data_IF_260132736194
#
_entry.id   IF_260132736194
#
_cell.length_a   1.000
_cell.length_b   1.000
_cell.length_c   1.000
_cell.angle_alpha   90.00
_cell.angle_beta   90.00
_cell.angle_gamma   90.00
#
_symmetry.space_group_name_H-M   'P 1'
#
loop_
_entity.id
_entity.type
_entity.pdbx_description
1 polymer ?
#
# COMPACT_ATOMS: atom_id res chain seq x y z
N UNK A 1 -19.45 30.54 2.18
CA UNK A 1 -18.36 31.01 3.19
C UNK A 1 -17.36 29.97 2.70
N UNK A 2 -17.42 28.93 2.51
CA UNK A 2 -16.24 28.03 1.94
C UNK A 2 -15.30 27.64 1.04
N UNK A 3 -15.38 28.33 0.03
CA UNK A 3 -14.50 28.67 -0.64
C UNK A 3 -13.65 29.11 -0.71
N UNK A 4 -12.99 30.13 0.28
CA UNK A 4 -11.95 30.91 0.63
C UNK A 4 -10.91 30.48 1.17
N UNK A 5 -11.09 29.31 1.79
CA UNK A 5 -10.40 28.45 2.49
C UNK A 5 -8.98 27.41 2.16
N UNK A 6 -9.81 26.62 1.21
CA UNK A 6 -8.82 25.83 0.34
C UNK A 6 -8.17 26.91 -0.44
N UNK A 7 -8.07 27.93 -1.27
CA UNK A 7 -7.46 28.88 -1.88
C UNK A 7 -6.32 29.46 -0.81
N UNK A 8 -6.61 29.56 0.59
CA UNK A 8 -5.69 30.35 1.56
C UNK A 8 -4.81 28.94 2.08
N UNK A 9 -5.07 28.07 2.28
CA UNK A 9 -4.20 26.55 2.21
C UNK A 9 -3.40 26.12 1.31
N UNK A 10 -3.94 26.37 -0.22
CA UNK A 10 -3.13 26.26 -1.23
C UNK A 10 -2.00 27.16 -1.63
N UNK A 11 -1.99 28.57 -1.27
CA UNK A 11 -1.36 29.56 -0.90
C UNK A 11 -0.28 29.54 -0.18
N UNK A 12 -0.81 28.69 0.97
CA UNK A 12 0.31 28.48 2.48
C UNK A 12 1.15 27.93 1.78
N UNK A 13 0.46 26.17 1.24
CA UNK A 13 1.92 25.26 0.80
C UNK A 13 2.87 25.87 0.25
N UNK A 14 1.71 26.60 -1.38
CA UNK A 14 2.79 26.87 -2.37
C UNK A 14 4.49 28.28 -1.97
N UNK A 15 3.87 29.19 -0.39
CA UNK A 15 4.49 29.70 0.10
C UNK A 15 5.55 29.09 0.98
N UNK A 16 4.99 28.15 1.66
CA UNK A 16 5.77 27.10 2.11
C UNK A 16 7.25 26.56 0.98
N UNK A 17 6.57 26.41 -0.12
CA UNK A 17 7.29 25.93 -1.28
C UNK A 17 8.53 26.57 -1.95
N UNK A 18 7.87 27.87 -2.30
CA UNK A 18 8.82 28.98 -2.75
C UNK A 18 9.47 29.80 -1.96
N UNK A 19 9.41 29.65 -0.54
CA UNK A 19 10.36 30.23 0.39
C UNK A 19 11.01 29.69 1.00
N UNK A 20 10.99 28.04 1.41
CA UNK A 20 11.82 27.71 1.70
C UNK A 20 12.85 26.66 0.40
N UNK A 21 12.38 26.26 -0.12
CA UNK A 21 13.05 25.75 -1.14
C UNK A 21 14.44 26.69 -1.78
N UNK A 22 14.04 28.01 -2.06
CA UNK A 22 15.23 28.44 -2.46
C UNK A 22 15.98 29.06 -1.91
N UNK A 23 15.52 29.13 -0.35
CA UNK A 23 16.74 29.48 1.19
C UNK A 23 17.50 28.31 1.32
N UNK A 24 17.27 27.14 0.79
CA UNK A 24 18.01 25.96 0.74
C UNK A 24 18.86 26.43 -0.54
N UNK A 25 18.48 26.48 -1.53
CA UNK A 25 18.99 26.55 -2.86
C UNK A 25 19.73 28.25 -3.08
N UNK A 26 19.91 29.09 -2.07
CA UNK A 26 20.55 29.62 -2.32
C UNK A 26 21.96 29.26 -1.37
N UNK A 27 21.73 28.58 0.01
CA UNK A 27 22.80 27.79 1.03
C UNK A 27 23.93 27.19 -0.41
N UNK A 28 23.17 26.63 -1.10
CA UNK A 28 23.72 25.73 -2.04
C UNK A 28 24.66 26.18 -2.91
N UNK A 29 24.37 27.09 -3.55
CA UNK A 29 25.05 28.19 -4.84
C UNK A 29 26.55 28.45 -4.26
N UNK A 30 26.35 28.65 -2.88
CA UNK A 30 27.96 28.70 -2.42
C UNK A 30 28.56 27.89 -1.82
N UNK A 31 28.31 26.72 -2.21
CA UNK A 31 28.75 25.13 -2.06
C UNK A 31 28.81 24.55 -2.79
N UNK A 32 29.34 25.09 -3.93
CA UNK A 32 29.75 24.38 -5.43
C UNK A 32 31.24 23.85 -5.66
N UNK A 33 31.57 22.88 -4.43
CA UNK A 33 32.79 21.78 -4.48
C UNK A 33 32.60 21.08 -3.28
N UNK A 34 31.38 20.73 -3.33
CA UNK A 34 30.98 19.60 -2.48
C UNK A 34 31.22 18.26 -3.22
N UNK A 35 31.91 17.36 -3.22
CA UNK A 35 32.25 16.16 -4.17
C UNK A 35 31.32 15.07 -3.41
N UNK A 36 30.62 14.66 -4.07
CA UNK A 36 29.55 13.26 -3.74
C UNK A 36 29.87 12.39 -3.40
N UNK A 37 31.14 12.31 -2.18
CA UNK A 37 31.30 11.82 -1.11
C UNK A 37 31.20 11.61 0.53
N UNK A 38 30.10 12.78 0.84
CA UNK A 38 30.28 13.25 2.09
C UNK A 38 28.62 12.83 2.37
N UNK A 39 28.00 11.63 2.80
CA UNK A 39 26.64 11.57 3.66
C UNK A 39 28.03 12.10 4.81
N UNK A 40 27.14 12.32 5.55
CA UNK A 40 27.85 12.50 6.94
C UNK A 40 28.13 11.47 7.57
N UNK A 41 29.17 11.48 8.45
CA UNK A 41 29.09 10.11 9.06
C UNK A 41 28.35 9.83 10.16
N UNK A 42 27.43 10.99 10.53
CA UNK A 42 26.31 10.87 11.89
C UNK A 42 24.96 10.44 10.67
N UNK A 43 24.54 10.78 9.65
CA UNK A 43 23.72 10.11 8.90
C UNK A 43 23.96 8.91 8.69
N UNK A 44 25.31 8.65 8.07
CA UNK A 44 25.53 7.29 8.22
C UNK A 44 25.04 5.96 9.26
N UNK A 45 25.52 6.65 10.56
CA UNK A 45 25.61 5.78 12.06
C UNK A 45 23.78 6.18 12.08
N UNK A 46 23.63 7.03 11.97
CA UNK A 46 21.57 6.61 12.30
C UNK A 46 21.25 5.68 11.25
N UNK A 47 21.44 5.68 10.60
CA UNK A 47 20.97 4.84 9.07
C UNK A 47 21.58 3.17 9.90
N UNK A 48 22.26 3.07 10.07
CA UNK A 48 23.04 1.67 10.46
C UNK A 48 22.32 1.52 11.55
N UNK A 49 21.81 2.52 12.49
CA UNK A 49 21.53 2.68 13.93
C UNK A 49 19.45 1.94 13.45
N UNK A 50 19.30 2.20 12.52
CA UNK A 50 17.86 2.15 12.22
C UNK A 50 17.66 0.24 11.49
N UNK A 51 18.97 0.15 10.68
CA UNK A 51 19.08 -1.47 9.98
C UNK A 51 19.33 -2.01 10.80
N UNK A 52 19.52 -2.10 12.22
CA UNK A 52 19.80 -3.39 13.39
C UNK A 52 18.85 -4.02 13.27
N UNK A 53 18.79 -5.59 13.82
CA UNK A 53 18.14 -6.33 13.52
C UNK A 53 17.13 -6.23 15.26
N UNK A 54 16.06 -6.70 15.38
CA UNK A 54 15.22 -6.50 16.83
C UNK A 54 16.01 -7.57 17.49
N UNK A 55 16.78 -7.25 18.58
CA UNK A 55 16.43 -8.78 19.50
C UNK A 55 15.02 -9.11 20.35
N UNK A 56 14.28 -10.71 19.72
CA UNK A 56 13.28 -10.86 19.95
C UNK A 56 13.25 -11.01 21.75
N UNK A 57 14.10 -10.79 22.29
CA UNK A 57 14.06 -10.90 23.78
C UNK A 57 13.80 -9.27 24.61
N UNK A 58 13.10 -9.43 25.82
CA UNK A 58 11.98 -8.69 26.62
C UNK A 58 12.50 -7.01 27.21
N UNK A 59 14.59 -7.15 27.11
CA UNK A 59 15.11 -6.48 27.04
C UNK A 59 15.61 -5.71 25.46
N UNK A 60 15.38 -6.22 24.74
CA UNK A 60 15.55 -6.35 23.41
C UNK A 60 14.36 -5.64 22.68
N UNK A 61 13.29 -5.97 22.75
CA UNK A 61 11.69 -5.48 22.57
C UNK A 61 11.58 -3.77 23.48
N UNK A 62 12.42 -3.79 24.83
CA UNK A 62 12.15 -3.09 25.56
C UNK A 62 13.04 -1.21 24.48
N UNK A 63 13.98 -2.07 24.57
CA UNK A 63 15.30 -1.21 23.62
C UNK A 63 14.20 -0.70 22.58
N UNK A 64 14.29 -1.96 21.82
CA UNK A 64 13.68 -1.02 20.20
C UNK A 64 12.89 -0.12 20.14
N UNK A 65 11.36 -0.53 21.23
CA UNK A 65 10.39 0.42 21.31
C UNK A 65 10.43 1.47 22.20
N UNK A 66 11.40 1.91 22.73
CA UNK A 66 12.04 3.12 23.58
C UNK A 66 12.54 4.00 22.74
N UNK A 67 14.03 3.24 22.02
CA UNK A 67 15.17 4.16 21.00
C UNK A 67 15.01 3.88 19.58
N UNK A 68 14.21 2.78 19.00
CA UNK A 68 13.81 2.83 17.49
C UNK A 68 12.55 3.40 17.11
N UNK A 69 11.59 2.73 17.55
CA UNK A 69 10.04 2.28 16.82
C UNK A 69 9.70 4.22 17.08
N UNK A 70 10.21 4.60 18.21
CA UNK A 70 9.67 6.12 19.00
C UNK A 70 11.05 7.13 18.81
N UNK A 71 12.04 6.41 18.36
CA UNK A 71 13.07 7.73 17.82
C UNK A 71 12.33 8.91 16.69
N UNK A 72 12.31 10.04 17.24
CA UNK A 72 11.79 11.11 16.08
C UNK A 72 12.20 10.94 14.81
N UNK A 73 13.00 10.13 14.48
CA UNK A 73 13.60 10.09 12.72
C UNK A 73 13.14 8.53 12.42
N UNK A 74 12.30 8.13 12.91
CA UNK A 74 12.38 7.05 12.35
C UNK A 74 11.50 6.92 11.56
N UNK A 75 10.27 7.78 11.22
CA UNK A 75 9.65 7.87 9.95
C UNK A 75 10.15 9.06 9.12
N UNK A 76 11.22 8.99 8.92
CA UNK A 76 12.47 9.59 7.84
C UNK A 76 12.69 8.08 6.90
N UNK A 77 13.43 6.96 7.93
CA UNK A 77 13.71 5.56 8.04
C UNK A 77 13.18 4.52 7.15
N UNK A 78 11.95 4.67 7.65
CA UNK A 78 10.81 4.10 7.15
C UNK A 78 10.26 3.67 5.63
N UNK A 79 10.20 5.19 5.20
CA UNK A 79 9.77 4.67 3.51
C UNK A 79 10.65 3.89 2.74
N UNK A 80 12.03 4.02 3.26
CA UNK A 80 12.94 3.32 2.31
C UNK A 80 13.17 1.97 2.80
N UNK A 81 12.83 1.39 4.16
CA UNK A 81 13.06 -0.05 4.86
C UNK A 81 11.94 -0.13 5.69
N UNK A 82 10.73 -1.68 5.51
CA UNK A 82 9.46 -2.15 6.28
C UNK A 82 10.54 -3.46 6.55
N UNK A 83 11.78 -3.65 7.04
CA UNK A 83 12.50 -4.69 7.09
C UNK A 83 11.68 -5.46 8.73
N UNK A 84 11.57 -4.07 9.92
CA UNK A 84 11.05 -4.27 11.37
C UNK A 84 10.05 -5.33 11.28
N UNK A 85 9.01 -4.51 9.98
CA UNK A 85 7.64 -5.46 10.22
C UNK A 85 8.03 -6.80 9.70
N UNK A 86 9.13 -6.85 8.69
CA UNK A 86 8.88 -9.12 8.54
C UNK A 86 9.83 -9.53 9.77
N UNK A 87 10.40 -8.41 10.71
CA UNK A 87 11.06 -9.39 11.44
C UNK A 87 10.33 -9.55 12.74
N UNK A 88 8.93 -8.61 12.56
CA UNK A 88 8.27 -9.10 13.83
C UNK A 88 7.41 -10.43 13.38
N UNK A 89 7.06 -10.61 11.99
CA UNK A 89 5.98 -11.25 11.38
C UNK A 89 6.82 -12.64 11.71
N UNK A 90 8.10 -12.79 11.30
CA UNK A 90 9.07 -14.11 10.95
C UNK A 90 9.09 -14.48 12.70
N UNK A 91 9.43 -13.18 13.50
CA UNK A 91 9.50 -13.71 14.97
C UNK A 91 7.79 -14.81 15.17
N UNK A 92 7.07 -13.79 14.97
CA UNK A 92 5.65 -14.91 15.29
C UNK A 92 5.42 -15.99 14.90
N UNK A 93 5.82 -15.83 13.50
CA UNK A 93 5.86 -17.46 12.59
C UNK A 93 6.66 -18.36 13.82
N UNK A 94 8.00 -18.22 14.00
CA UNK A 94 9.33 -18.83 14.74
C UNK A 94 8.41 -19.18 16.04
N UNK A 95 8.00 -18.63 16.46
CA UNK A 95 7.29 -18.72 17.78
C UNK A 95 5.59 -18.96 18.29
N UNK A 96 5.20 -19.34 16.63
CA UNK A 96 3.29 -20.00 16.51
C UNK A 96 2.47 -19.30 16.69
N UNK A 97 2.90 -18.00 16.66
CA UNK A 97 1.88 -16.86 17.09
C UNK A 97 1.14 -16.84 16.45
N UNK A 98 -0.23 -16.64 16.85
CA UNK A 98 -1.47 -16.46 16.28
C UNK A 98 -1.85 -15.14 14.70
N UNK A 99 -2.81 -15.65 14.29
CA UNK A 99 -3.63 -14.41 13.58
C UNK A 99 -4.00 -12.78 14.33
N UNK A 100 -4.36 -12.87 15.27
CA UNK A 100 -4.44 -12.04 16.24
C UNK A 100 -2.53 -11.35 16.89
N UNK A 101 -1.83 -11.80 16.47
CA UNK A 101 -0.42 -10.87 16.62
C UNK A 101 -0.28 -10.28 14.93
N UNK A 102 -0.23 -11.06 14.60
CA UNK A 102 0.12 -10.61 12.64
C UNK A 102 -0.67 -9.48 12.59
N UNK A 103 -2.17 -9.62 13.25
CA UNK A 103 -2.91 -8.03 12.97
C UNK A 103 -2.43 -7.26 13.93
N UNK A 104 -2.22 -7.00 14.95
CA UNK A 104 -1.33 -6.06 15.57
C UNK A 104 -0.24 -5.49 15.42
N UNK A 105 0.84 -6.40 14.38
CA UNK A 105 1.61 -6.03 14.15
C UNK A 105 1.90 -5.37 12.53
N UNK A 106 0.60 -5.66 11.76
CA UNK A 106 0.37 -4.58 10.99
C UNK A 106 -0.26 -3.18 11.41
N UNK A 107 -1.15 -3.41 12.54
CA UNK A 107 -1.37 -2.26 13.10
C UNK A 107 -0.18 -1.56 13.49
N UNK A 108 0.50 -1.83 14.28
CA UNK A 108 1.45 -0.87 14.91
C UNK A 108 2.60 0.04 13.53
N UNK A 109 2.37 -0.87 11.99
CA UNK A 109 3.38 -0.24 11.34
C UNK A 109 2.45 0.65 10.37
N UNK A 110 0.97 0.39 10.40
CA UNK A 110 0.17 1.47 9.63
C UNK A 110 0.00 2.56 10.70
N UNK A 111 0.22 2.46 12.05
CA UNK A 111 0.37 3.82 12.66
C UNK A 111 1.59 4.82 12.40
N UNK A 112 2.98 4.24 12.12
CA UNK A 112 3.96 4.50 11.41
C UNK A 112 3.95 4.62 10.16
N UNK A 113 3.39 4.28 9.37
CA UNK A 113 2.93 4.77 7.71
C UNK A 113 2.21 5.88 7.80
N UNK A 114 1.74 6.30 8.89
CA UNK A 114 0.41 7.36 8.75
C UNK A 114 1.26 8.37 8.92
N UNK A 115 2.40 8.06 10.04
CA UNK A 115 2.90 9.61 10.34
C UNK A 115 3.95 9.92 9.23
N UNK A 116 4.55 8.64 8.70
CA UNK A 116 5.69 8.43 7.47
C UNK A 116 5.22 10.01 6.49
N UNK A 117 6.16 10.71 5.45
CA UNK A 117 5.62 11.71 4.70
C UNK A 117 5.81 11.08 3.44
N UNK A 118 6.19 10.07 3.24
CA UNK A 118 6.65 9.11 1.85
C UNK A 118 6.46 7.80 2.11
N UNK A 119 6.38 6.92 1.16
CA UNK A 119 6.95 6.16 0.72
C UNK A 119 7.84 5.79 -0.22
N UNK A 120 9.11 5.60 -0.70
CA UNK A 120 10.13 5.40 -1.91
C UNK A 120 9.07 4.03 -2.56
N UNK A 121 8.85 4.26 -3.84
CA UNK A 121 8.56 3.03 -4.60
C UNK A 121 9.33 2.30 -4.91
N UNK A 122 10.55 2.24 -5.15
CA UNK A 122 11.43 0.96 -5.40
C UNK A 122 11.41 0.11 -4.47
N UNK A 123 11.64 0.62 -3.01
CA UNK A 123 11.69 -0.22 -1.61
C UNK A 123 10.24 -1.06 -1.08
N UNK A 124 9.32 -0.37 -2.01
CA UNK A 124 7.90 -0.94 -1.62
C UNK A 124 7.79 -1.94 -2.58
N UNK A 125 8.21 -2.13 -3.79
CA UNK A 125 8.50 -3.27 -4.88
C UNK A 125 9.47 -4.27 -4.01
N UNK A 126 10.48 -3.99 -3.85
CA UNK A 126 11.14 -5.03 -2.71
C UNK A 126 10.49 -5.50 -1.63
N UNK A 127 9.96 -4.73 -1.19
CA UNK A 127 9.21 -5.28 0.32
C UNK A 127 8.22 -6.32 0.10
N UNK A 128 7.14 -6.00 -1.08
CA UNK A 128 5.89 -6.17 -0.98
C UNK A 128 6.19 -8.12 -1.21
N UNK A 129 7.08 -8.80 -2.05
CA UNK A 129 7.11 -10.24 -2.07
C UNK A 129 7.44 -11.01 -0.52
N UNK A 130 8.42 -10.08 0.20
CA UNK A 130 9.09 -10.39 1.59
C UNK A 130 7.65 -10.20 2.67
N UNK A 131 6.63 -9.32 2.12
CA UNK A 131 5.53 -9.26 3.57
C UNK A 131 4.62 -10.30 2.92
N UNK A 132 4.62 -10.48 1.92
CA UNK A 132 3.46 -11.54 1.43
C UNK A 132 3.95 -13.33 1.56
N UNK A 133 5.41 -13.39 1.69
CA UNK A 133 5.99 -14.55 1.84
C UNK A 133 5.79 -14.57 4.18
N UNK A 134 5.68 -13.63 4.53
CA UNK A 134 6.12 -13.72 5.98
C UNK A 134 4.09 -13.31 6.21
N UNK A 135 3.53 -13.36 5.39
CA UNK A 135 2.09 -12.82 6.12
C UNK A 135 1.73 -14.44 5.91
N UNK A 136 1.79 -15.15 5.04
CA UNK A 136 1.65 -17.02 4.23
C UNK A 136 1.03 -17.61 5.64
N UNK A 137 1.60 -18.17 6.51
CA UNK A 137 2.01 -18.67 7.77
C UNK A 137 0.28 -18.01 8.40
N UNK A 138 -0.05 -17.03 8.38
CA UNK A 138 -1.17 -16.39 8.99
C UNK A 138 -2.50 -16.61 8.52
N UNK A 139 -2.24 -17.04 7.06
CA UNK A 139 -3.39 -16.19 6.07
C UNK A 139 -3.73 -18.13 5.56
N UNK A 140 -3.25 -19.09 5.71
CA UNK A 140 -3.44 -20.62 5.43
C UNK A 140 -4.15 -21.10 6.86
N UNK A 141 -5.16 -21.86 6.37
CA UNK A 141 -5.96 -22.58 7.64
C UNK A 141 -4.95 -23.87 7.37
N UNK A 142 -4.48 -23.48 9.27
CA UNK A 142 -4.13 -24.78 10.22
C UNK A 142 -5.23 -26.08 10.56
N UNK A 143 -5.17 -26.88 9.29
CA UNK A 143 -6.74 -27.17 9.57
C UNK A 143 -6.21 -28.26 10.78
N UNK A 144 -5.15 -29.02 10.32
CA UNK A 144 -4.39 -30.09 12.00
C UNK A 144 -4.35 -28.84 13.51
N UNK A 145 -4.36 -28.05 13.53
CA UNK A 145 -4.02 -27.48 14.76
C UNK A 145 -5.30 -26.87 15.49
N UNK A 146 -6.55 -26.92 14.28
CA UNK A 146 -8.05 -26.27 14.67
C UNK A 146 -8.31 -27.71 14.85
N UNK A 147 -8.17 -28.33 14.18
CA UNK A 147 -8.60 -29.98 14.76
C UNK A 147 -8.27 -30.45 16.25
N UNK A 148 -7.13 -30.02 16.68
CA UNK A 148 -6.53 -29.91 18.09
C UNK A 148 -7.37 -29.26 19.03
N UNK A 149 -7.53 -27.60 18.81
CA UNK A 149 -8.19 -27.04 19.69
C UNK A 149 -9.56 -27.08 19.52
N UNK A 150 -10.27 -27.49 18.27
CA UNK A 150 -11.57 -28.08 18.85
C UNK A 150 -11.90 -29.05 19.61
N UNK A 151 -10.99 -30.47 19.35
CA UNK A 151 -10.74 -31.62 20.40
C UNK A 151 -10.59 -31.05 21.74
N UNK A 152 -9.60 -30.21 22.23
CA UNK A 152 -9.85 -29.77 23.49
C UNK A 152 -10.83 -29.18 24.04
N UNK A 153 -11.56 -28.51 23.13
CA UNK A 153 -12.58 -27.38 24.17
C UNK A 153 -14.49 -28.75 23.91
N UNK A 154 -14.02 -29.46 22.99
CA UNK A 154 -15.12 -30.37 22.71
C UNK A 154 -14.72 -31.63 24.46
N UNK A 155 -13.32 -31.59 24.15
CA UNK A 155 -13.67 -32.52 25.53
C UNK A 155 -13.49 -31.85 26.89
N UNK A 156 -13.25 -30.52 27.24
CA UNK A 156 -13.49 -29.71 28.11
C UNK A 156 -14.86 -29.77 28.58
N UNK A 157 -15.71 -29.28 27.04
CA UNK A 157 -17.32 -29.21 27.26
C UNK A 157 -18.17 -30.81 27.73
N UNK A 158 -17.84 -31.52 26.95
CA UNK A 158 -17.75 -32.75 26.97
C UNK A 158 -17.93 -33.65 28.53
N UNK A 159 -17.17 -33.08 28.93
CA UNK A 159 -16.70 -33.41 30.61
C UNK A 159 -17.74 -32.75 31.51
N UNK A 160 -17.76 -31.63 31.41
CA UNK A 160 -18.70 -30.75 31.89
C UNK A 160 -20.02 -31.25 31.92
N UNK A 161 -20.53 -31.43 30.59
CA UNK A 161 -22.07 -31.71 30.59
C UNK A 161 -22.38 -33.33 30.74
N UNK A 162 -21.11 -33.77 30.77
CA UNK A 162 -21.11 -35.38 31.52
C UNK A 162 -21.78 -34.99 32.87
N UNK A 163 -20.31 -34.22 33.82
CA UNK A 163 -20.81 -34.65 34.81
C UNK A 163 -21.89 -33.82 35.42
N UNK A 164 -22.85 -32.51 34.82
CA UNK A 164 -23.73 -31.73 34.94
C UNK A 164 -25.56 -32.95 34.79
N UNK A 165 -25.21 -33.87 33.61
CA UNK A 165 -26.37 -33.67 32.57
C UNK A 165 -26.64 -35.95 33.00
N UNK A 166 -25.59 -36.54 33.15
CA UNK A 166 -25.37 -37.70 33.87
C UNK A 166 -26.50 -38.43 34.11
N UNK A 167 -27.55 -37.80 35.01
CA UNK A 167 -28.31 -38.48 35.69
C UNK A 167 -29.62 -38.08 34.41
N UNK A 168 -29.49 -37.57 33.72
CA UNK A 168 -30.43 -37.44 32.13
C UNK A 168 -29.96 -38.37 31.20
N UNK A 169 -28.72 -38.29 31.59
CA UNK A 169 -28.91 -39.47 30.30
C UNK A 169 -29.03 -41.07 30.90
N UNK A 170 -28.60 -40.80 32.21
CA UNK A 170 -29.26 -42.13 33.16
C UNK A 170 -30.72 -42.61 32.58
N UNK A 171 -31.61 -41.34 32.12
CA UNK A 171 -33.34 -41.63 32.10
C UNK A 171 -33.42 -41.24 31.06
N UNK A 172 -32.70 -40.87 29.68
CA UNK A 172 -33.13 -40.60 28.61
C UNK A 172 -31.92 -40.77 27.36
N UNK A 173 -30.98 -41.36 27.10
CA UNK A 173 -29.82 -41.98 26.48
C UNK A 173 -29.73 -40.88 24.89
N UNK A 174 -31.47 -41.37 24.73
CA UNK A 174 -31.50 -40.80 23.37
C UNK A 174 -31.34 -39.05 22.94
N UNK A 175 -32.24 -38.61 23.98
CA UNK A 175 -32.32 -37.05 24.34
C UNK A 175 -31.50 -36.81 24.94
N UNK A 176 -30.39 -36.97 25.21
CA UNK A 176 -29.27 -36.47 26.05
C UNK A 176 -28.58 -36.15 24.72
N UNK A 177 -28.51 -37.64 24.03
CA UNK A 177 -27.15 -37.84 23.00
C UNK A 177 -27.44 -36.78 21.47
N UNK A 178 -29.06 -36.13 21.66
CA UNK A 178 -29.36 -35.79 20.25
C UNK A 178 -28.88 -34.23 20.70
N UNK A 179 -29.49 -33.98 22.43
CA UNK A 179 -29.05 -32.59 22.73
C UNK A 179 -27.70 -32.32 22.51
N UNK A 180 -26.53 -33.52 22.99
CA UNK A 180 -25.34 -32.94 22.63
C UNK A 180 -24.90 -33.16 21.64
N UNK A 181 -25.42 -33.70 21.00
CA UNK A 181 -24.70 -33.78 19.09
C UNK A 181 -25.25 -32.10 18.66
N UNK A 182 -26.53 -31.71 18.79
CA UNK A 182 -26.55 -30.47 18.53
C UNK A 182 -25.71 -28.97 19.20
N UNK A 183 -25.45 -29.26 20.20
CA UNK A 183 -24.28 -28.44 21.22
C UNK A 183 -23.21 -28.51 20.70
N UNK A 184 -22.36 -29.43 19.87
CA UNK A 184 -21.15 -29.98 19.46
C UNK A 184 -21.47 -29.41 17.76
N UNK A 185 -22.14 -29.58 17.23
CA UNK A 185 -22.44 -29.19 15.76
C UNK A 185 -22.88 -27.56 15.97
N UNK A 186 -23.33 -26.78 16.80
CA UNK A 186 -23.39 -25.35 17.10
C UNK A 186 -21.59 -24.87 17.43
N UNK A 187 -21.41 -25.57 18.26
CA UNK A 187 -20.08 -24.90 18.82
C UNK A 187 -18.77 -24.82 17.99
N UNK A 188 -18.73 -26.10 16.94
CA UNK A 188 -18.04 -26.00 16.08
C UNK A 188 -18.10 -25.49 15.00
N UNK A 189 -19.45 -25.39 14.47
CA UNK A 189 -19.48 -24.09 13.64
C UNK A 189 -19.66 -22.96 14.18
N UNK A 190 -19.61 -22.32 15.39
CA UNK A 190 -18.92 -21.27 16.02
C UNK A 190 -17.45 -20.69 15.57
N UNK A 191 -16.94 -21.67 16.07
CA UNK A 191 -15.03 -21.62 16.07
C UNK A 191 -14.71 -21.75 14.78
N UNK A 192 -15.23 -22.80 13.79
CA UNK A 192 -14.64 -22.27 12.26
C UNK A 192 -15.12 -20.87 11.74
N UNK A 193 -16.72 -20.47 11.81
CA UNK A 193 -17.13 -19.11 11.50
C UNK A 193 -16.08 -17.44 12.46
N UNK A 194 -15.82 -18.22 13.83
CA UNK A 194 -14.75 -17.37 14.11
C UNK A 194 -13.17 -17.04 13.29
N UNK A 195 -12.71 -18.21 13.39
CA UNK A 195 -11.59 -18.35 12.51
C UNK A 195 -11.46 -17.45 11.21
N UNK A 196 -12.78 -18.11 10.31
CA UNK A 196 -13.22 -17.09 9.38
C UNK A 196 -13.13 -16.01 8.88
N UNK A 197 -13.86 -15.21 10.26
CA UNK A 197 -13.91 -13.99 10.27
C UNK A 197 -12.59 -12.94 10.29
N UNK A 198 -11.62 -13.65 11.71
CA UNK A 198 -10.54 -13.37 11.79
C UNK A 198 -9.67 -13.09 10.63
N UNK A 199 -9.75 -14.02 10.10
CA UNK A 199 -8.50 -14.08 8.71
C UNK A 199 -8.84 -13.31 7.56
N UNK A 200 -10.47 -13.23 7.58
CA UNK A 200 -11.02 -12.48 6.61
C UNK A 200 -10.77 -10.66 6.80
N UNK A 201 -10.88 -10.83 8.26
CA UNK A 201 -10.31 -9.31 8.92
C UNK A 201 -8.98 -9.00 8.95
N UNK A 202 -8.31 -9.82 8.81
CA UNK A 202 -6.38 -10.22 8.65
C UNK A 202 -6.22 -9.46 7.49
N UNK A 203 -7.32 -9.73 6.57
CA UNK A 203 -6.61 -10.11 4.97
C UNK A 203 -6.90 -8.17 4.38
N UNK A 204 -8.12 -7.99 4.97
CA UNK A 204 -8.74 -6.64 4.81
C UNK A 204 -7.30 -6.01 5.35
N UNK A 205 -7.05 -5.77 6.41
CA UNK A 205 -5.91 -4.85 6.95
C UNK A 205 -4.58 -5.11 6.42
N UNK A 206 -4.41 -6.32 5.82
CA UNK A 206 -3.29 -5.93 4.89
C UNK A 206 -3.67 -5.34 3.39
N UNK A 207 -5.23 -5.47 3.31
CA UNK A 207 -4.92 -4.71 1.88
C UNK A 207 -5.30 -3.25 2.37
N UNK A 208 -5.49 -2.54 3.32
CA UNK A 208 -5.24 -1.10 3.74
C UNK A 208 -4.12 -0.72 4.29
N UNK A 209 -3.35 -1.89 4.59
CA UNK A 209 -1.53 -1.02 4.35
C UNK A 209 -0.98 -1.13 3.41
N UNK A 210 -1.27 -2.00 2.51
CA UNK A 210 -1.02 -1.95 0.93
C UNK A 210 -1.35 -0.86 0.60
N UNK A 211 -2.37 -0.41 0.52
CA UNK A 211 -3.35 0.80 -0.10
C UNK A 211 -2.89 1.84 0.61
N UNK A 212 -2.51 2.31 2.00
CA UNK A 212 -1.40 3.74 2.64
C UNK A 212 -0.66 3.80 2.56
N UNK A 213 0.15 2.61 1.68
CA UNK A 213 1.81 2.34 1.40
C UNK A 213 1.55 3.08 0.15
N UNK A 214 0.89 2.47 -0.97
CA UNK A 214 0.68 3.56 -2.60
C UNK A 214 0.07 4.28 -2.22
N UNK A 215 -0.50 5.17 -1.59
CA UNK A 215 -1.25 6.46 -1.50
C UNK A 215 -0.38 7.67 -1.31
N UNK A 216 0.96 7.01 -0.78
CA UNK A 216 2.03 7.84 -0.34
C UNK A 216 3.20 7.53 -0.83
N UNK A 217 3.06 6.41 -2.00
CA UNK A 217 4.66 6.12 -2.82
C UNK A 217 5.14 7.67 -3.57
N UNK A 218 6.49 7.73 -3.20
CA UNK A 218 7.04 8.50 -4.09
C UNK A 218 8.05 7.86 -5.18
N UNK A 219 8.18 8.46 -6.46
CA UNK A 219 9.05 8.10 -7.71
C UNK A 219 10.51 8.94 -7.84
N UNK A 220 11.74 8.30 -7.62
CA UNK A 220 12.81 8.71 -8.07
C UNK A 220 12.81 9.21 -9.54
N UNK A 221 12.34 10.69 -9.55
CA UNK A 221 12.39 11.35 -11.26
C UNK A 221 13.79 11.48 -12.05
N UNK A 222 15.01 11.12 -11.79
CA UNK A 222 16.15 10.92 -12.50
C UNK A 222 15.98 9.67 -13.07
N UNK A 223 14.68 8.93 -13.64
CA UNK A 223 14.51 8.14 -14.84
C UNK A 223 13.34 7.93 -14.96
N UNK A 224 12.60 8.80 -15.54
CA UNK A 224 11.04 8.93 -16.25
C UNK A 224 10.54 7.76 -16.24
N UNK A 225 11.53 7.08 -17.58
CA UNK A 225 10.98 6.00 -17.79
C UNK A 225 10.85 5.01 -16.57
N UNK A 226 11.84 4.47 -16.15
CA UNK A 226 11.62 3.99 -14.44
C UNK A 226 10.51 3.93 -13.73
N UNK A 227 10.30 4.81 -13.50
CA UNK A 227 8.85 5.36 -12.66
C UNK A 227 7.67 4.69 -14.05
N UNK A 228 7.38 4.32 -14.63
CA UNK A 228 6.23 3.54 -15.52
C UNK A 228 6.75 2.41 -15.20
N UNK A 229 7.52 1.45 -15.25
CA UNK A 229 7.88 0.43 -15.02
C UNK A 229 7.73 0.09 -13.87
N UNK A 230 8.03 0.95 -12.71
CA UNK A 230 7.77 0.32 -11.29
C UNK A 230 6.34 0.66 -10.90
N UNK A 231 5.80 1.32 -11.25
CA UNK A 231 4.45 1.38 -11.40
C UNK A 231 3.77 0.34 -11.59
N UNK A 232 4.07 -0.24 -12.96
CA UNK A 232 3.25 -1.75 -13.55
C UNK A 232 4.29 -2.97 -12.53
N UNK A 233 5.38 -2.53 -12.17
CA UNK A 233 6.15 -3.86 -11.23
C UNK A 233 5.23 -3.88 -10.16
N UNK A 234 4.98 -2.59 -9.51
CA UNK A 234 3.97 -2.61 -8.23
C UNK A 234 2.82 -3.31 -8.16
N UNK A 235 2.07 -2.96 -9.90
CA UNK A 235 0.96 -4.17 -9.82
C UNK A 235 0.67 -5.41 -9.93
N UNK A 236 1.80 -5.82 -10.73
CA UNK A 236 2.55 -6.67 -10.34
C UNK A 236 2.25 -7.83 -9.32
N UNK A 237 3.45 -7.49 -7.75
CA UNK A 237 3.10 -7.50 -6.57
C UNK A 237 1.89 -7.87 -6.00
N UNK A 238 1.36 -6.84 -6.79
CA UNK A 238 -0.33 -6.69 -5.62
C UNK A 238 -1.03 -7.80 -6.21
N UNK A 239 -0.74 -8.33 -7.75
CA UNK A 239 -1.54 -9.39 -8.33
C UNK A 239 -1.22 -10.66 -7.14
N UNK A 240 0.60 -10.50 -7.30
CA UNK A 240 1.12 -12.01 -6.42
C UNK A 240 0.39 -12.19 -4.97
N UNK A 241 0.23 -11.06 -4.49
CA UNK A 241 -0.39 -10.59 -3.20
C UNK A 241 -1.77 -11.82 -3.64
N UNK A 242 -2.56 -11.46 -4.48
CA UNK A 242 -3.52 -12.29 -4.51
C UNK A 242 -3.43 -13.70 -4.84
N UNK A 243 -2.46 -14.26 -5.59
CA UNK A 243 -2.34 -15.20 -6.15
C UNK A 243 -1.70 -16.22 -4.60
N UNK A 244 -0.73 -15.65 -3.72
CA UNK A 244 -0.40 -16.16 -2.80
C UNK A 244 -1.69 -15.97 -1.43
N UNK A 245 -2.66 -15.75 -2.40
CA UNK A 245 -3.83 -15.30 -1.11
C UNK A 245 -3.67 -14.70 0.02
N UNK A 246 -2.90 -13.66 0.15
CA UNK A 246 -2.33 -12.74 0.90
C UNK A 246 -3.95 -11.53 1.13
N UNK A 247 -4.18 -11.11 -0.27
CA UNK A 247 -5.33 -10.31 -0.42
C UNK A 247 -6.48 -11.25 -0.90
N UNK A 248 -7.95 -10.27 -0.69
CA UNK A 248 -9.17 -11.10 -0.73
C UNK A 248 -9.56 -10.95 -2.05
N UNK A 249 -9.15 -12.13 -2.83
CA UNK A 249 -10.34 -11.99 -4.25
C UNK A 249 -9.71 -11.03 -5.57
N UNK A 250 -10.63 -10.89 -6.51
CA UNK A 250 -10.30 -9.90 -7.73
C UNK A 250 -10.71 -8.33 -7.17
N UNK A 251 -11.63 -8.32 -6.60
CA UNK A 251 -11.76 -6.84 -5.90
C UNK A 251 -10.76 -6.35 -5.22
N UNK A 252 -10.38 -7.26 -4.34
CA UNK A 252 -9.67 -6.58 -3.30
C UNK A 252 -7.92 -6.43 -4.50
N UNK A 253 -7.46 -6.97 -5.81
CA UNK A 253 -6.59 -6.87 -6.70
C UNK A 253 -7.13 -5.14 -7.24
N UNK A 254 -8.37 -5.22 -7.51
CA UNK A 254 -8.90 -4.04 -8.36
C UNK A 254 -8.75 -2.71 -7.51
N UNK A 255 -9.01 -2.80 -6.38
CA UNK A 255 -9.02 -2.23 -4.95
C UNK A 255 -7.72 -1.11 -5.47
N UNK A 256 -6.78 -1.99 -5.16
CA UNK A 256 -4.92 -2.05 -5.38
C UNK A 256 -4.40 -0.96 -6.53
N UNK A 257 -4.82 -1.99 -7.83
CA UNK A 257 -4.92 -1.44 -8.88
C UNK A 257 -4.94 0.16 -8.88
N UNK A 258 -6.27 0.32 -8.57
CA UNK A 258 -7.17 2.02 -8.56
C UNK A 258 -6.19 2.89 -7.68
N UNK A 259 -5.70 2.21 -6.38
CA UNK A 259 -4.71 2.79 -5.48
C UNK A 259 -3.40 3.29 -6.10
N UNK A 260 -2.71 2.63 -7.26
CA UNK A 260 -1.42 2.71 -7.70
C UNK A 260 -2.11 3.71 -9.03
N UNK A 261 -2.57 3.81 -9.57
CA UNK A 261 -3.18 4.76 -10.51
C UNK A 261 -3.44 5.90 -10.19
N UNK A 262 -4.28 6.02 -9.32
CA UNK A 262 -4.52 7.78 -8.58
C UNK A 262 -3.10 8.41 -8.11
N UNK A 263 -2.29 7.40 -7.49
CA UNK A 263 -1.17 7.69 -7.28
C UNK A 263 -0.05 8.16 -8.25
N UNK A 264 -0.29 7.57 -9.69
CA UNK A 264 0.86 7.51 -10.59
C UNK A 264 0.15 8.83 -11.32
N UNK A 265 -0.84 8.93 -11.56
CA UNK A 265 -1.48 10.01 -12.15
C UNK A 265 -1.35 11.75 -10.77
N UNK A 266 -1.60 11.29 -9.44
CA UNK A 266 -1.04 12.75 -8.98
C UNK A 266 0.60 12.88 -9.10
N UNK A 267 1.25 11.52 -9.03
CA UNK A 267 2.82 11.84 -9.64
C UNK A 267 3.09 13.16 -10.97
N UNK A 268 2.29 12.06 -12.22
CA UNK A 268 2.10 12.95 -13.55
C UNK A 268 1.52 14.82 -12.86
N UNK A 269 0.55 14.73 -12.46
CA UNK A 269 0.33 16.30 -11.83
C UNK A 269 1.55 16.82 -11.03
N UNK A 270 2.26 16.33 -10.50
CA UNK A 270 3.62 17.44 -9.76
C UNK A 270 4.29 17.70 -10.30
N UNK A 271 4.91 16.35 -11.62
CA UNK A 271 6.43 16.31 -12.28
C UNK A 271 5.84 16.34 -14.17
N UNK A 272 5.05 16.78 -14.43
CA UNK A 272 4.67 16.63 -15.59
C UNK A 272 5.36 17.52 -16.22
N UNK A 273 6.16 18.96 -16.27
CA UNK A 273 6.67 19.73 -16.58
C UNK A 273 8.16 19.16 -16.81
N UNK A 274 8.48 18.20 -15.85
CA UNK A 274 9.74 18.00 -15.84
C UNK A 274 10.58 16.43 -16.72
N UNK A 275 8.87 16.00 -16.99
CA UNK A 275 9.27 14.69 -17.73
C UNK A 275 9.03 14.90 -19.40
N UNK A 276 10.10 13.38 -19.86
CA UNK A 276 10.97 13.90 -21.39
C UNK A 276 9.17 13.42 -22.37
N UNK A 277 9.51 14.22 -23.26
CA UNK A 277 7.91 13.62 -24.61
C UNK A 277 8.24 12.38 -24.77
N UNK A 278 9.21 11.56 -24.87
CA UNK A 278 9.28 10.27 -24.75
C UNK A 278 8.54 8.85 -23.66
N UNK A 279 8.53 9.67 -22.45
CA UNK A 279 7.76 9.01 -21.15
C UNK A 279 6.61 8.89 -21.79
N UNK A 280 5.66 9.86 -22.14
CA UNK A 280 4.30 9.86 -22.46
C UNK A 280 4.21 9.00 -23.48
N UNK A 281 5.17 9.45 -24.54
CA UNK A 281 4.91 8.62 -25.77
C UNK A 281 5.17 6.75 -25.45
N UNK A 282 5.85 6.60 -24.52
CA UNK A 282 6.02 5.15 -23.75
C UNK A 282 5.02 4.72 -23.68
N UNK A 283 4.17 5.59 -22.22
CA UNK A 283 2.91 4.97 -21.57
C UNK A 283 2.48 5.16 -22.46
N UNK A 284 1.49 6.08 -22.99
CA UNK A 284 0.70 5.92 -24.43
C UNK A 284 0.62 4.83 -25.15
N UNK A 285 2.06 4.28 -25.68
CA UNK A 285 2.13 3.45 -26.47
C UNK A 285 1.65 1.93 -25.52
N UNK A 286 2.38 1.62 -24.68
CA UNK A 286 1.98 0.22 -23.53
C UNK A 286 0.64 0.01 -23.84
N UNK A 287 -0.09 1.48 -22.85
CA UNK A 287 -1.49 1.45 -22.61
C UNK A 287 -2.32 0.97 -23.70
N UNK A 288 -2.06 1.03 -24.89
CA UNK A 288 -2.63 0.50 -26.19
C UNK A 288 -2.60 -0.61 -26.95
N UNK A 289 -0.82 -1.12 -26.42
CA UNK A 289 -0.54 -2.03 -27.52
C UNK A 289 -0.10 -3.54 -26.14
N UNK A 290 -0.04 -3.16 -24.82
CA UNK A 290 0.28 -4.17 -23.84
C UNK A 290 -0.84 -4.51 -23.11
N UNK A 291 -1.17 -5.96 -23.39
CA UNK A 291 -1.72 -6.30 -21.50
C UNK A 291 -1.25 -6.57 -20.38
N UNK A 292 -1.14 -4.63 -19.87
CA UNK A 292 -0.89 -4.65 -18.58
C UNK A 292 -1.64 -5.03 -17.23
N UNK A 293 -1.06 -5.94 -16.57
CA UNK A 293 -1.52 -6.71 -15.49
C UNK A 293 -2.17 -5.17 -14.58
N UNK A 294 -1.52 -3.73 -14.77
CA UNK A 294 -2.52 -2.94 -13.69
C UNK A 294 -3.67 -2.13 -14.29
N UNK A 295 -4.30 -2.58 -15.24
CA UNK A 295 -5.64 -2.56 -15.95
C UNK A 295 -6.20 -3.57 -16.24
N UNK A 296 -5.71 -4.97 -15.88
CA UNK A 296 -6.42 -6.39 -16.44
C UNK A 296 -7.46 -6.77 -15.62
N UNK A 297 -8.34 -6.21 -14.23
CA UNK A 297 -9.65 -6.39 -13.63
C UNK A 297 -10.32 -5.34 -14.54
N UNK A 298 -11.38 -6.08 -15.00
CA UNK A 298 -12.36 -5.41 -15.77
C UNK A 298 -13.34 -4.24 -14.46
N UNK A 299 -13.99 -3.32 -14.94
CA UNK A 299 -14.64 -3.09 -14.16
C UNK A 299 -15.85 -3.33 -13.69
N UNK A 300 -16.80 -3.40 -12.81
CA UNK A 300 -17.99 -4.39 -12.29
C UNK A 300 -19.22 -3.24 -12.74
N UNK A 301 -19.52 -2.59 -13.51
CA UNK A 301 -20.32 -1.13 -13.16
C UNK A 301 -20.48 -0.96 -14.73
N UNK A 302 -21.42 -1.38 -15.77
CA UNK A 302 -21.77 -0.75 -16.81
C UNK A 302 -21.68 0.62 -16.86
N UNK A 303 -20.99 1.20 -17.91
CA UNK A 303 -20.57 2.61 -17.75
C UNK A 303 -19.58 3.49 -17.27
N UNK A 304 -18.90 2.32 -16.10
CA UNK A 304 -17.83 3.04 -15.49
C UNK A 304 -16.75 3.16 -16.37
N UNK A 305 -16.19 4.47 -16.18
CA UNK A 305 -14.51 4.34 -17.52
C UNK A 305 -13.84 3.72 -16.66
N UNK A 306 -13.51 2.66 -17.58
CA UNK A 306 -11.82 2.22 -17.00
C UNK A 306 -11.23 2.63 -16.82
N UNK A 307 -9.94 1.67 -16.09
CA UNK A 307 -8.33 1.81 -15.60
C UNK A 307 -7.68 2.16 -17.06
N UNK A 308 -7.42 1.84 -17.69
CA UNK A 308 -7.35 1.84 -19.33
C UNK A 308 -7.16 3.67 -19.49
N UNK A 309 -8.82 3.85 -20.14
CA UNK A 309 -9.45 4.54 -20.35
C UNK A 309 -9.08 6.07 -19.64
N UNK A 310 -9.03 5.79 -18.39
CA UNK A 310 -8.59 7.13 -17.37
C UNK A 310 -7.40 7.32 -17.24
N UNK A 311 -6.65 6.32 -17.38
CA UNK A 311 -5.15 6.53 -17.99
C UNK A 311 -4.93 7.28 -19.09
N UNK A 312 -4.70 6.41 -20.00
CA UNK A 312 -5.25 7.50 -20.97
C UNK A 312 -5.26 8.94 -21.20
N UNK A 313 -6.20 9.15 -20.71
CA UNK A 313 -7.30 10.55 -20.88
C UNK A 313 -6.00 11.58 -19.56
N UNK A 314 -5.66 10.77 -18.73
CA UNK A 314 -5.01 11.95 -17.29
C UNK A 314 -3.41 12.11 -18.30
N UNK A 315 -2.81 10.87 -19.01
CA UNK A 315 -1.38 10.86 -19.12
C UNK A 315 -1.46 11.95 -20.61
N UNK A 316 -2.00 11.66 -21.73
CA UNK A 316 -2.51 12.57 -22.93
C UNK A 316 -2.57 14.10 -22.22
N UNK A 317 -3.69 14.76 -21.31
CA UNK A 317 -3.58 15.83 -20.85
C UNK A 317 -2.25 16.39 -20.16
N UNK A 318 -1.72 15.57 -19.49
CA UNK A 318 -0.35 16.15 -19.19
C UNK A 318 0.24 16.44 -20.04
N UNK A 319 0.94 15.15 -20.81
CA UNK A 319 1.91 15.53 -22.29
C UNK A 319 1.38 16.93 -22.89
N UNK A 320 0.23 17.29 -23.14
CA UNK A 320 -0.38 18.32 -23.90
C UNK A 320 0.14 19.42 -23.18
N UNK A 321 -0.03 19.14 -21.56
CA UNK A 321 0.14 20.74 -20.83
C UNK A 321 1.53 21.07 -20.82
N UNK A 322 2.54 19.86 -20.54
CA UNK A 322 3.75 20.03 -20.22
C UNK A 322 4.55 20.00 -21.94
N UNK A 323 4.15 19.52 -23.16
CA UNK A 323 4.46 19.78 -24.35
C UNK A 323 3.72 20.02 -25.19
N UNK A 324 3.06 21.48 -25.45
CA UNK A 324 2.30 21.96 -26.11
C UNK A 324 2.68 21.73 -27.63
N UNK A 325 1.77 21.42 -28.03
CA UNK A 325 2.44 21.22 -29.66
C UNK A 325 2.56 22.80 -29.88
N UNK A 326 3.32 22.78 -31.03
CA UNK A 326 4.02 24.20 -31.51
C UNK A 326 2.29 24.36 -32.40
N UNK A 327 1.98 25.20 -31.97
CA UNK A 327 0.63 26.27 -33.05
C UNK A 327 1.52 26.05 -34.52
N UNK A 328 1.06 25.28 -34.96
CA UNK A 328 1.20 25.06 -35.98
C UNK A 328 0.57 26.29 -37.02
N UNK A 329 1.16 27.06 -37.48
CA UNK A 329 1.06 28.48 -38.27
C UNK A 329 -0.92 28.83 -37.94
N UNK A 330 -1.23 29.09 -37.00
CA UNK A 330 -2.55 30.14 -37.27
C UNK A 330 -1.47 30.92 -38.24
N UNK A 331 -1.41 31.20 -39.72
CA UNK A 331 -1.52 32.20 -40.51
C UNK A 331 -2.83 32.38 -40.66
N UNK A 332 -2.79 33.18 -39.69
CA UNK A 332 -4.28 34.51 -40.17
C UNK A 332 -3.92 34.69 -41.67
N UNK A 333 -4.15 34.60 -42.84
CA UNK A 333 -4.27 35.17 -43.99
C UNK A 333 -5.25 36.28 -43.65
N UNK A 334 -4.66 37.54 -43.10
CA UNK A 334 -4.93 38.67 -42.99
C UNK A 334 -5.00 39.11 -45.10
N UNK A 335 -6.26 38.70 -45.63
CA UNK A 335 -6.35 39.19 -46.89
C UNK A 335 -6.36 40.60 -47.25
N UNK A 336 -5.46 41.18 -46.98
CA UNK A 336 -5.49 42.52 -47.28
C UNK A 336 -5.84 42.96 -48.41
N UNK A 337 -5.97 41.97 -49.37
CA UNK A 337 -6.69 42.45 -50.70
C UNK A 337 -8.20 42.54 -50.81
N UNK A 338 -9.06 42.57 -49.49
CA UNK A 338 -10.24 43.12 -49.08
C UNK A 338 -10.37 44.72 -47.92
N UNK A 339 -9.41 45.24 -47.88
CA UNK A 339 -9.63 46.54 -47.80
C UNK A 339 -9.48 47.97 -48.70
N UNK A 340 -8.61 47.19 -49.68
CA UNK A 340 -8.82 47.92 -50.86
C UNK A 340 -9.79 48.06 -51.64
N UNK A 341 -10.68 47.39 -51.56
CA UNK A 341 -11.96 47.37 -52.64
C UNK A 341 -13.03 48.18 -51.61
N UNK A 342 -12.53 48.61 -50.88
CA UNK A 342 -13.71 49.69 -49.82
C UNK A 342 -13.36 50.98 -49.71
N UNK A 343 -12.30 51.62 -50.16
CA UNK A 343 -11.74 52.74 -50.55
C UNK A 343 -11.45 53.55 -51.83
N UNK A 344 -11.88 52.66 -52.84
CA UNK A 344 -11.85 52.94 -53.88
C UNK A 344 -13.31 53.39 -54.21
#
# INVERSE_FOLDING_TARGET
MYKNNAVYIMTLLILQFHIVLPKRLANVKEQQNISIDTVSKQETDLINFFYRPIDFNADGLSYYFKHVYNHPEYTQYLPYNLSHMIQFLDYGRQTEQTEAFAASVIKLFMQKVKATPYIDAESFVEFLPKFADAMKPYLEKKDAAFLGEVQAVLKDRLTNVFSKYFSYFQRNPDGFMNSLSEQLAKQTNQLCTTQHVEIAELKKDVLRFIELCANKLVWSSKDDLQVWYVCNKLAYEVQQCLEKGVISGPESFDDGCWSLIHRFCYFLELSAPTLSPEFYDQVLSDLKTKPLILTAADEQEDNITSKRAHLISRVQMYKNIAHPKPLENFQLHFNDNKIQAAID
#
